data_IF_203144401301
#
_entry.id   IF_203144401301
#
_cell.length_a   1.000
_cell.length_b   1.000
_cell.length_c   1.000
_cell.angle_alpha   90.00
_cell.angle_beta   90.00
_cell.angle_gamma   90.00
#
_symmetry.space_group_name_H-M   'P 1'
#
loop_
_entity.id
_entity.type
_entity.pdbx_description
1 polymer ?
#
# COMPACT_ATOMS: atom_id res chain seq x y z
N UNK A 1 6.84 -46.52 -9.68
CA UNK A 1 7.12 -45.78 -10.57
C UNK A 1 7.33 -44.70 -10.35
N UNK A 2 8.28 -43.47 -10.04
CA UNK A 2 8.38 -42.49 -9.34
C UNK A 2 8.92 -41.04 -10.83
N UNK A 3 7.74 -40.40 -10.72
CA UNK A 3 7.37 -39.62 -11.87
C UNK A 3 8.42 -38.37 -11.31
N UNK A 4 9.57 -38.45 -12.61
CA UNK A 4 10.85 -37.46 -12.25
C UNK A 4 10.01 -36.14 -12.94
N UNK A 5 9.64 -35.36 -12.04
CA UNK A 5 9.01 -34.10 -12.23
C UNK A 5 10.13 -33.39 -13.12
N UNK A 6 9.98 -32.83 -14.06
CA UNK A 6 11.04 -31.93 -14.93
C UNK A 6 11.34 -30.25 -13.87
N UNK A 7 12.43 -30.50 -13.64
CA UNK A 7 12.42 -28.86 -12.33
C UNK A 7 12.66 -27.88 -13.70
N UNK A 8 11.17 -27.03 -13.67
CA UNK A 8 10.99 -25.69 -14.53
C UNK A 8 12.38 -24.63 -14.79
N UNK A 9 13.11 -25.18 -13.89
CA UNK A 9 14.04 -24.08 -13.22
C UNK A 9 15.58 -24.47 -13.87
N UNK A 10 15.56 -25.38 -14.33
CA UNK A 10 16.59 -25.88 -15.28
C UNK A 10 16.69 -25.15 -16.93
N UNK A 11 15.35 -24.32 -16.86
CA UNK A 11 15.47 -23.42 -18.28
C UNK A 11 16.05 -21.98 -18.26
N UNK A 12 17.12 -22.10 -18.90
CA UNK A 12 17.88 -20.71 -18.93
C UNK A 12 17.02 -19.43 -18.73
N UNK A 13 15.54 -19.49 -19.72
CA UNK A 13 14.28 -18.48 -20.01
C UNK A 13 14.00 -17.97 -18.58
N UNK A 14 13.86 -19.78 -17.82
CA UNK A 14 12.94 -19.09 -16.79
C UNK A 14 13.75 -18.30 -15.71
N UNK A 15 15.24 -18.96 -15.40
CA UNK A 15 16.10 -18.21 -14.63
C UNK A 15 16.42 -16.68 -15.04
N UNK A 16 16.30 -16.06 -16.68
CA UNK A 16 16.29 -15.03 -17.00
C UNK A 16 15.20 -14.38 -16.07
N UNK A 17 13.99 -14.44 -16.78
CA UNK A 17 12.64 -14.19 -16.62
C UNK A 17 12.54 -13.50 -14.78
N UNK A 18 12.77 -14.81 -14.04
CA UNK A 18 13.27 -14.96 -12.55
C UNK A 18 14.33 -13.33 -11.93
N UNK A 19 15.19 -12.86 -13.15
CA UNK A 19 16.17 -12.25 -12.35
C UNK A 19 15.85 -11.18 -12.84
N UNK A 20 15.15 -11.15 -13.71
CA UNK A 20 14.13 -9.76 -14.34
C UNK A 20 13.15 -8.59 -13.40
N UNK A 21 12.45 -10.21 -13.11
CA UNK A 21 11.09 -10.20 -11.88
C UNK A 21 11.85 -9.79 -10.34
N UNK A 22 12.80 -10.43 -10.18
CA UNK A 22 13.37 -9.99 -8.84
C UNK A 22 14.03 -8.54 -8.99
N UNK A 23 14.61 -8.05 -10.07
CA UNK A 23 15.23 -6.35 -10.14
C UNK A 23 13.81 -5.42 -10.08
N UNK A 24 12.55 -5.86 -10.67
CA UNK A 24 11.89 -4.92 -10.62
C UNK A 24 10.65 -5.14 -9.31
N UNK A 25 10.82 -5.92 -8.48
CA UNK A 25 10.44 -6.15 -7.60
C UNK A 25 11.25 -5.27 -6.65
N UNK A 26 12.77 -5.57 -6.98
CA UNK A 26 13.69 -4.75 -5.81
C UNK A 26 13.31 -3.40 -6.24
N UNK A 27 13.41 -2.73 -7.20
CA UNK A 27 13.36 -1.55 -7.76
C UNK A 27 11.89 -0.74 -6.87
N UNK A 28 10.36 -1.56 -7.38
CA UNK A 28 9.15 -1.35 -6.36
C UNK A 28 9.53 -0.68 -5.08
N UNK A 29 10.27 -1.65 -4.46
CA UNK A 29 10.29 -1.71 -3.03
C UNK A 29 11.22 -0.59 -2.56
N UNK A 30 12.22 -0.29 -3.28
CA UNK A 30 13.06 0.81 -3.20
C UNK A 30 12.57 2.34 -3.31
N UNK A 31 11.56 2.27 -4.34
CA UNK A 31 10.70 3.76 -4.66
C UNK A 31 9.68 3.44 -3.36
N UNK A 32 9.16 2.11 -3.22
CA UNK A 32 7.96 2.09 -2.14
C UNK A 32 8.87 2.72 -0.33
N UNK A 33 9.73 2.29 -0.25
CA UNK A 33 10.66 2.64 0.83
C UNK A 33 11.01 4.17 0.63
N UNK A 34 11.34 4.93 -0.22
CA UNK A 34 11.69 6.16 -0.14
C UNK A 34 10.54 7.44 -0.02
N UNK A 35 9.35 6.69 -0.88
CA UNK A 35 8.38 7.26 -0.85
C UNK A 35 7.19 7.17 0.22
N UNK A 36 7.24 5.82 1.21
CA UNK A 36 6.57 5.72 2.56
C UNK A 36 7.15 6.15 3.38
N UNK A 37 8.31 6.54 3.52
CA UNK A 37 9.80 6.65 4.35
C UNK A 37 8.90 7.82 5.72
N UNK A 38 8.31 8.84 5.27
CA UNK A 38 7.53 9.28 5.85
C UNK A 38 6.20 9.03 6.51
N UNK A 39 5.93 9.47 8.03
CA UNK A 39 4.59 8.34 8.29
C UNK A 39 3.51 9.45 7.49
N UNK A 40 2.83 8.10 6.55
CA UNK A 40 1.35 8.77 5.68
C UNK A 40 0.43 8.59 7.01
N UNK A 41 0.45 8.49 8.32
CA UNK A 41 -0.29 8.63 9.28
C UNK A 41 0.41 9.54 9.70
N UNK A 42 -0.54 10.89 10.46
CA UNK A 42 -0.20 11.75 11.38
C UNK A 42 -0.06 11.41 12.30
N UNK A 43 0.84 11.90 13.39
CA UNK A 43 0.84 11.16 14.91
C UNK A 43 -0.93 11.14 15.56
N UNK A 44 -1.76 12.00 15.41
CA UNK A 44 -2.96 12.61 15.31
C UNK A 44 -4.10 11.64 14.45
N UNK A 45 -3.69 11.56 13.35
CA UNK A 45 -4.36 11.15 12.62
C UNK A 45 -5.16 10.17 13.02
N UNK A 46 -5.02 8.91 13.93
CA UNK A 46 -6.17 8.19 14.41
C UNK A 46 -6.87 8.41 15.37
N UNK A 47 -6.41 9.34 16.20
CA UNK A 47 -7.28 10.13 17.49
C UNK A 47 -8.15 11.10 16.25
N UNK A 48 -8.13 12.12 15.84
CA UNK A 48 -8.59 12.67 14.51
C UNK A 48 -9.76 11.87 14.10
N UNK A 49 -9.66 10.45 13.11
CA UNK A 49 -10.67 9.39 12.86
C UNK A 49 -11.69 8.72 13.81
N UNK A 50 -10.99 8.46 14.81
CA UNK A 50 -11.69 7.96 16.09
C UNK A 50 -12.60 9.48 16.70
N UNK A 51 -12.42 10.50 17.08
CA UNK A 51 -13.31 11.45 17.31
C UNK A 51 -14.56 12.04 15.96
N UNK A 52 -13.54 11.64 14.51
CA UNK A 52 -14.92 12.47 14.02
C UNK A 52 -15.79 10.97 14.06
N UNK A 53 -15.71 9.71 13.81
CA UNK A 53 -16.51 8.44 13.81
C UNK A 53 -17.39 8.05 15.12
N UNK A 54 -16.34 8.11 16.65
CA UNK A 54 -17.32 8.52 17.43
C UNK A 54 -18.07 9.67 18.11
N UNK A 55 -17.09 10.59 17.77
CA UNK A 55 -17.56 11.85 18.36
C UNK A 55 -18.87 12.55 17.49
N UNK A 56 -19.06 12.34 16.55
CA UNK A 56 -20.53 12.64 15.07
C UNK A 56 -21.74 12.18 16.01
N UNK A 57 -22.12 11.26 16.93
CA UNK A 57 -23.22 10.68 17.07
C UNK A 57 -23.75 11.74 17.95
N UNK A 58 -23.13 13.14 18.33
CA UNK A 58 -24.30 14.36 19.10
C UNK A 58 -24.08 15.70 18.55
N UNK A 59 -23.15 15.57 17.30
CA UNK A 59 -23.40 17.59 16.98
C UNK A 59 -22.95 17.64 15.01
N UNK A 60 -23.76 18.88 14.82
CA UNK A 60 -23.75 19.15 13.45
C UNK A 60 -24.82 18.78 12.53
N UNK A 61 -25.74 18.84 12.71
CA UNK A 61 -27.25 19.22 12.12
C UNK A 61 -26.47 20.86 12.26
N UNK A 62 -25.78 21.77 11.31
CA UNK A 62 -25.51 23.06 11.64
C UNK A 62 -24.15 23.07 10.40
N UNK A 63 -24.17 24.48 9.91
CA UNK A 63 -23.04 25.01 9.05
C UNK A 63 -22.91 24.23 7.42
N UNK A 64 -24.11 23.92 6.57
CA UNK A 64 -23.99 24.82 5.39
C UNK A 64 -24.93 26.27 5.26
N UNK A 65 -23.48 27.17 5.53
CA UNK A 65 -24.30 28.68 5.45
C UNK A 65 -23.03 29.24 4.08
N UNK A 66 -23.75 28.51 2.94
CA UNK A 66 -22.85 29.07 1.87
C UNK A 66 -23.32 30.68 1.60
N UNK A 67 -22.32 31.96 1.65
CA UNK A 67 -22.74 33.10 1.62
C UNK A 67 -22.04 33.13 0.07
N UNK A 68 -22.91 33.59 -0.67
CA UNK A 68 -22.13 34.09 -2.19
C UNK A 68 -22.09 35.62 -2.07
N UNK A 69 -20.62 35.75 -3.10
CA UNK A 69 -20.61 36.54 -3.28
C UNK A 69 -20.70 37.01 -4.23
#
# INVERSE_FOLDING_TARGET
MKAIQPSIWRIALVREIAAILLIKLALLFAIKAIWFDAPTVPEDGLNRVANHLLGNASSESQRTEETPR
#
